data_IF_544009350721
#
_entry.id   IF_544009350721
#
_cell.length_a   1.000
_cell.length_b   1.000
_cell.length_c   1.000
_cell.angle_alpha   90.00
_cell.angle_beta   90.00
_cell.angle_gamma   90.00
#
_symmetry.space_group_name_H-M   'P 1'
#
loop_
_entity.id
_entity.type
_entity.pdbx_description
1 polymer ?
#
# COMPACT_ATOMS: atom_id res chain seq x y z
N UNK A 1 37.08 -7.28 14.65
CA UNK A 1 35.88 -8.26 14.46
C UNK A 1 34.63 -7.36 13.99
N UNK A 2 34.31 -7.50 13.22
CA UNK A 2 32.74 -7.18 12.39
C UNK A 2 31.62 -8.23 12.63
N UNK A 3 30.38 -8.04 13.71
CA UNK A 3 29.65 -8.72 13.59
C UNK A 3 28.49 -8.01 13.50
N UNK A 4 27.37 -8.61 12.77
CA UNK A 4 26.05 -8.22 12.38
C UNK A 4 25.08 -8.89 12.95
N UNK A 5 23.87 -8.57 13.65
CA UNK A 5 22.88 -9.22 14.13
C UNK A 5 21.82 -9.56 13.09
N UNK A 6 20.94 -10.53 13.11
CA UNK A 6 20.09 -10.97 12.20
C UNK A 6 18.62 -9.74 11.96
N UNK A 7 18.69 -8.72 13.36
CA UNK A 7 17.89 -7.96 13.40
C UNK A 7 18.51 -6.75 12.34
N UNK A 8 19.73 -6.34 12.47
CA UNK A 8 20.38 -5.80 11.59
C UNK A 8 20.16 -5.49 9.89
N UNK A 9 20.44 -6.93 9.68
CA UNK A 9 20.09 -7.66 8.13
C UNK A 9 18.67 -7.44 7.84
N UNK A 10 18.24 -7.89 8.71
CA UNK A 10 16.33 -7.28 8.32
C UNK A 10 15.84 -5.71 7.97
N UNK A 11 16.69 -5.27 9.15
CA UNK A 11 16.49 -3.89 9.17
C UNK A 11 17.04 -3.30 7.96
N UNK A 12 18.04 -3.85 7.71
CA UNK A 12 19.01 -3.32 6.28
C UNK A 12 17.74 -3.59 5.30
N UNK A 13 17.11 -4.62 5.24
CA UNK A 13 16.62 -5.40 4.11
C UNK A 13 15.39 -4.28 3.72
N UNK A 14 14.53 -3.62 5.04
CA UNK A 14 13.70 -3.17 5.12
C UNK A 14 13.66 -1.49 4.42
N UNK A 15 15.11 -1.06 4.99
CA UNK A 15 14.85 0.17 5.70
C UNK A 15 15.68 0.78 4.21
N UNK A 16 16.94 -0.03 3.94
CA UNK A 16 17.73 0.26 3.13
C UNK A 16 17.56 -0.01 1.79
N UNK A 17 17.00 -0.96 1.61
CA UNK A 17 16.77 -1.43 0.00
C UNK A 17 15.34 -1.31 -0.29
N UNK A 18 15.48 -1.31 -1.74
CA UNK A 18 13.84 -1.73 -2.30
C UNK A 18 14.27 -2.34 -3.82
N UNK A 19 14.39 -3.20 -3.93
CA UNK A 19 14.87 -4.09 -4.99
C UNK A 19 14.10 -5.64 -5.32
N UNK A 20 14.00 -5.86 -6.51
CA UNK A 20 14.15 -7.25 -6.89
C UNK A 20 14.95 -8.87 -6.60
N UNK A 21 16.13 -8.17 -6.42
CA UNK A 21 17.36 -8.90 -6.33
C UNK A 21 17.88 -8.53 -5.16
N UNK A 22 19.37 -8.54 -4.70
CA UNK A 22 20.22 -8.42 -3.96
C UNK A 22 21.45 -7.50 -3.76
N UNK A 23 21.64 -6.88 -5.32
CA UNK A 23 22.98 -6.22 -5.21
C UNK A 23 22.81 -4.86 -4.71
N UNK A 24 21.95 -4.23 -3.94
CA UNK A 24 21.54 -3.21 -3.24
C UNK A 24 21.83 -3.66 -1.93
N UNK A 25 21.35 -4.75 -1.43
CA UNK A 25 21.59 -5.48 -0.34
C UNK A 25 23.36 -5.78 -0.11
N UNK A 26 24.11 -6.13 -1.01
CA UNK A 26 25.32 -6.62 -1.15
C UNK A 26 26.15 -5.19 -1.20
N UNK A 27 25.74 -4.20 -1.76
CA UNK A 27 26.46 -2.88 -1.90
C UNK A 27 26.58 -2.52 -0.34
N UNK A 28 25.15 -2.30 0.37
CA UNK A 28 24.93 -1.83 1.50
C UNK A 28 25.68 -2.60 2.86
N UNK A 29 25.95 -3.81 2.09
CA UNK A 29 26.62 -4.57 3.60
C UNK A 29 28.65 -3.93 3.18
N UNK A 30 28.46 -4.36 2.27
CA UNK A 30 30.23 -3.62 1.76
C UNK A 30 30.56 -1.87 2.44
N UNK A 31 29.43 -1.66 2.53
CA UNK A 31 29.51 -0.02 3.05
C UNK A 31 29.89 -0.32 4.96
N UNK A 32 29.01 -1.02 5.53
CA UNK A 32 29.10 -1.15 6.57
C UNK A 32 30.62 -1.98 6.75
N UNK A 33 31.20 -2.99 5.81
CA UNK A 33 32.44 -3.33 6.68
C UNK A 33 33.61 -2.70 5.99
N UNK A 34 33.24 -1.53 5.06
CA UNK A 34 34.50 -0.34 4.83
C UNK A 34 34.40 0.41 6.42
N UNK A 35 32.81 0.99 6.97
CA UNK A 35 33.01 1.94 8.02
C UNK A 35 33.56 1.22 9.36
N UNK A 36 33.32 -0.21 9.10
CA UNK A 36 33.56 -0.81 10.30
C UNK A 36 35.42 -0.91 10.49
N UNK A 37 35.78 -0.82 9.23
CA UNK A 37 37.20 -1.31 8.72
C UNK A 37 37.81 0.28 9.06
N UNK A 38 37.45 1.15 8.59
CA UNK A 38 37.75 2.67 9.16
C UNK A 38 37.73 2.44 10.64
N UNK A 39 36.73 2.81 11.18
CA UNK A 39 36.95 2.67 12.98
C UNK A 39 37.59 2.23 13.43
N UNK A 40 38.03 0.31 12.90
CA UNK A 40 39.03 -0.65 13.48
C UNK A 40 40.53 0.12 13.25
N UNK A 41 41.30 0.54 12.23
CA UNK A 41 41.83 1.51 12.10
C UNK A 41 42.38 2.71 12.66
N UNK A 42 41.46 3.59 12.89
CA UNK A 42 41.51 5.32 12.97
C UNK A 42 41.21 5.23 14.17
N UNK A 43 40.62 4.53 14.89
CA UNK A 43 39.81 4.79 16.48
C UNK A 43 40.27 3.87 17.25
N UNK A 44 41.18 2.64 16.79
CA UNK A 44 41.68 1.43 18.01
C UNK A 44 40.80 0.73 18.11
N UNK A 45 39.62 0.98 17.81
CA UNK A 45 38.40 -0.25 18.03
C UNK A 45 38.80 -1.49 17.86
N UNK A 46 38.58 -2.54 18.71
CA UNK A 46 38.76 -4.26 18.49
C UNK A 46 37.51 -4.93 17.67
N UNK A 47 36.64 -4.52 17.86
CA UNK A 47 35.25 -5.22 17.76
C UNK A 47 34.10 -4.04 17.24
N UNK A 48 33.38 -4.58 16.40
CA UNK A 48 32.00 -3.62 16.15
C UNK A 48 31.07 -4.42 16.07
N UNK A 49 29.64 -3.70 16.49
CA UNK A 49 28.67 -4.94 16.58
C UNK A 49 27.81 -3.95 16.21
N UNK A 50 27.36 -4.34 15.11
CA UNK A 50 25.87 -3.62 14.41
C UNK A 50 24.73 -4.16 14.57
N UNK A 51 24.16 -3.44 15.00
CA UNK A 51 22.32 -3.83 15.18
C UNK A 51 21.41 -3.32 14.98
N UNK A 52 19.87 -3.56 14.65
CA UNK A 52 19.12 -2.73 14.39
C UNK A 52 18.78 -1.13 14.44
N UNK A 53 19.19 -0.88 15.45
CA UNK A 53 19.51 0.26 16.46
C UNK A 53 20.28 0.59 16.28
N UNK A 54 21.53 0.94 15.60
CA UNK A 54 22.42 1.99 15.53
C UNK A 54 22.74 1.52 13.46
N UNK A 55 21.69 0.93 12.96
CA UNK A 55 22.72 1.04 11.67
C UNK A 55 21.94 2.61 10.68
N UNK A 56 21.21 3.62 11.35
CA UNK A 56 21.66 4.93 11.19
C UNK A 56 22.94 5.44 11.27
N UNK A 57 23.94 4.89 12.51
CA UNK A 57 25.21 5.55 12.57
C UNK A 57 26.04 5.58 11.39
N UNK A 58 25.69 4.37 10.62
CA UNK A 58 26.67 3.97 9.37
C UNK A 58 25.90 3.95 8.18
N UNK A 59 25.01 4.05 7.84
CA UNK A 59 24.46 4.33 6.60
C UNK A 59 23.62 5.60 6.46
N UNK A 60 23.21 6.64 7.39
CA UNK A 60 22.13 7.74 7.52
C UNK A 60 21.30 7.04 7.71
N UNK A 61 20.01 7.93 7.61
CA UNK A 61 18.54 7.72 7.82
C UNK A 61 18.40 6.95 6.90
N UNK A 62 17.23 6.07 7.10
CA UNK A 62 16.10 5.03 6.81
C UNK A 62 15.81 5.72 5.42
N UNK A 63 15.69 5.23 4.33
CA UNK A 63 15.48 5.59 3.35
C UNK A 63 13.60 5.09 2.68
N UNK A 64 13.22 3.92 3.54
CA UNK A 64 12.42 3.19 3.28
C UNK A 64 11.75 3.11 4.88
N UNK A 65 10.00 3.27 5.07
CA UNK A 65 10.04 3.07 6.03
C UNK A 65 8.59 2.30 5.80
N UNK A 66 8.49 1.67 6.40
CA UNK A 66 7.24 0.05 6.94
C UNK A 66 6.17 0.99 6.67
N UNK A 67 5.16 0.87 5.70
CA UNK A 67 3.74 1.33 4.86
C UNK A 67 3.19 0.82 6.79
N UNK A 68 2.37 1.93 7.44
CA UNK A 68 1.85 2.46 8.61
C UNK A 68 0.48 1.80 8.31
N UNK A 69 -0.31 0.61 8.77
CA UNK A 69 -1.81 0.86 8.02
C UNK A 69 -2.90 1.70 9.01
N UNK A 70 -3.49 1.98 9.14
CA UNK A 70 -4.63 3.33 9.90
C UNK A 70 -4.62 2.60 11.21
N UNK A 71 -4.60 3.19 12.48
CA UNK A 71 -4.21 2.70 13.23
C UNK A 71 -6.17 2.00 14.29
N UNK A 72 -6.89 2.67 13.48
CA UNK A 72 -8.22 2.45 13.93
C UNK A 72 -9.18 2.18 12.42
N UNK A 73 -10.27 1.49 12.83
CA UNK A 73 -10.88 1.17 11.52
C UNK A 73 -11.51 2.46 10.99
N UNK A 74 -11.60 2.66 9.79
CA UNK A 74 -11.92 4.14 9.14
C UNK A 74 -13.40 4.12 7.90
N UNK A 75 -13.94 4.45 7.87
CA UNK A 75 -14.84 5.09 6.82
C UNK A 75 -14.38 5.69 6.06
N UNK A 76 -15.01 4.45 4.80
CA UNK A 76 -14.13 5.20 3.06
C UNK A 76 -13.03 4.46 2.79
N UNK A 77 -12.29 4.23 3.93
CA UNK A 77 -10.49 3.82 3.90
C UNK A 77 -10.37 2.33 3.77
N UNK A 78 -9.64 1.46 2.49
CA UNK A 78 -9.23 0.46 2.17
C UNK A 78 -8.42 0.10 2.13
N UNK A 79 -7.75 -1.09 2.38
CA UNK A 79 -6.17 -1.58 2.01
C UNK A 79 -6.54 -2.53 0.90
N UNK A 80 -6.35 -1.91 -0.40
CA UNK A 80 -6.29 -2.69 -1.68
C UNK A 80 -4.69 -3.59 -1.25
N UNK A 81 -4.34 -4.15 -2.69
CA UNK A 81 -2.51 -4.50 -3.03
C UNK A 81 -2.26 -4.24 -4.61
N UNK A 82 -1.32 -4.20 -4.09
CA UNK A 82 -0.28 -3.70 -6.06
C UNK A 82 0.38 -4.38 -6.18
N UNK A 83 0.43 -5.02 -7.02
CA UNK A 83 1.98 -5.36 -7.31
C UNK A 83 2.80 -4.42 -8.62
N UNK A 84 4.28 -4.43 -7.98
CA UNK A 84 5.27 -3.68 -8.46
C UNK A 84 6.35 -4.33 -9.24
N UNK A 85 7.68 -3.82 -9.91
CA UNK A 85 8.54 -4.98 -10.11
C UNK A 85 9.80 -5.18 -9.54
N UNK A 86 9.01 -4.81 -7.78
CA UNK A 86 10.23 -4.80 -6.24
C UNK A 86 9.05 -5.68 -5.47
N UNK A 87 8.00 -6.46 -5.68
CA UNK A 87 7.08 -6.66 -5.08
C UNK A 87 6.41 -6.40 -4.75
N UNK A 88 5.11 -6.89 -3.79
CA UNK A 88 3.80 -6.61 -3.48
C UNK A 88 3.61 -5.49 -2.53
N UNK A 89 2.98 -4.21 -2.31
CA UNK A 89 2.74 -2.94 -1.99
C UNK A 89 1.50 -3.20 -1.09
N UNK A 90 0.77 -2.43 -0.10
CA UNK A 90 -0.53 -1.85 0.54
C UNK A 90 -0.90 -1.04 -0.86
N UNK A 91 -1.91 -0.96 -0.97
CA UNK A 91 -2.81 0.51 -1.78
C UNK A 91 -3.90 0.80 -1.35
N UNK A 92 -3.76 1.82 -0.13
CA UNK A 92 -5.02 2.39 0.46
C UNK A 92 -5.57 3.38 -0.62
N UNK A 93 -6.73 2.78 -0.62
CA UNK A 93 -7.80 4.04 -1.16
C UNK A 93 -9.04 4.39 -0.21
N UNK A 94 -9.13 5.60 -0.55
CA UNK A 94 -10.08 6.83 0.25
C UNK A 94 -10.73 7.08 -0.41
N UNK A 95 -12.18 7.03 -0.16
CA UNK A 95 -13.49 7.37 -0.67
C UNK A 95 -14.31 8.22 0.30
N UNK A 96 -14.85 9.54 0.03
CA UNK A 96 -15.03 10.31 0.59
C UNK A 96 -16.57 10.86 0.02
N UNK A 97 -17.82 11.45 0.81
CA UNK A 97 -18.84 11.54 0.28
C UNK A 97 -19.52 12.71 1.00
N UNK A 98 -20.09 13.88 -0.21
CA UNK A 98 -20.69 14.90 0.54
C UNK A 98 -21.20 14.93 -0.19
N UNK A 99 -22.59 16.09 0.33
CA UNK A 99 -23.83 16.64 -0.61
C UNK A 99 -23.50 17.28 -1.95
N UNK A 100 -24.16 16.60 -2.71
CA UNK A 100 -23.81 17.43 -4.54
C UNK A 100 -24.37 17.24 -5.57
N UNK A 101 -24.54 16.65 -6.62
CA UNK A 101 -24.87 16.80 -8.33
C UNK A 101 -24.90 15.44 -8.55
N UNK A 102 -24.08 14.48 -8.32
CA UNK A 102 -23.77 13.35 -7.98
C UNK A 102 -22.19 13.16 -9.39
N UNK A 103 -21.41 14.02 -9.21
CA UNK A 103 -20.40 14.02 -9.12
C UNK A 103 -19.21 12.79 -8.93
N UNK A 104 -18.47 12.36 -9.94
CA UNK A 104 -17.60 11.28 -9.24
C UNK A 104 -16.06 11.98 -9.54
N UNK A 105 -14.88 12.07 -8.45
CA UNK A 105 -13.57 12.29 -8.92
C UNK A 105 -12.76 11.54 -8.58
N UNK A 106 -11.74 11.28 -9.80
CA UNK A 106 -10.67 10.20 -9.41
C UNK A 106 -9.40 10.66 -9.31
N UNK A 107 -8.51 11.27 -7.72
CA UNK A 107 -7.25 11.25 -7.84
C UNK A 107 -6.05 10.52 -6.98
N UNK A 108 -5.49 10.93 -7.17
CA UNK A 108 -3.95 10.00 -7.56
C UNK A 108 -3.24 9.51 -8.52
N UNK A 109 -3.46 10.17 -9.26
CA UNK A 109 -2.35 9.48 -10.55
C UNK A 109 -2.72 8.22 -11.25
N UNK A 110 -4.22 8.21 -11.85
CA UNK A 110 -4.52 7.05 -12.12
C UNK A 110 -4.90 6.99 -13.54
N UNK A 111 -4.26 5.62 -14.49
CA UNK A 111 -4.16 5.55 -15.75
C UNK A 111 -5.78 4.99 -15.83
N UNK A 112 -5.96 4.87 -17.01
CA UNK A 112 -7.24 4.43 -18.02
C UNK A 112 -8.08 3.78 -17.20
N UNK A 113 -7.29 2.67 -17.16
CA UNK A 113 -7.96 1.01 -16.78
C UNK A 113 -8.84 1.11 -15.15
N UNK A 114 -7.37 1.64 -14.65
CA UNK A 114 -8.52 2.35 -13.00
C UNK A 114 -9.21 3.21 -13.06
N UNK A 115 -9.38 4.08 -13.88
CA UNK A 115 -11.02 4.69 -13.68
C UNK A 115 -12.02 4.13 -14.64
N UNK A 116 -11.63 3.46 -15.15
CA UNK A 116 -12.88 2.21 -16.12
C UNK A 116 -13.07 1.46 -14.84
N UNK A 117 -12.46 0.99 -13.81
CA UNK A 117 -12.89 0.08 -13.17
C UNK A 117 -13.44 0.94 -11.89
N UNK A 118 -13.29 1.89 -11.36
CA UNK A 118 -14.06 3.15 -10.64
C UNK A 118 -14.93 3.42 -11.74
N UNK A 119 -15.44 3.22 -12.64
CA UNK A 119 -16.83 3.49 -13.05
C UNK A 119 -17.64 2.43 -13.04
N UNK A 120 -17.13 1.29 -13.48
CA UNK A 120 -17.80 -0.26 -13.34
C UNK A 120 -18.61 -0.48 -11.57
N UNK A 121 -17.03 0.18 -10.91
CA UNK A 121 -17.86 -0.03 -9.30
C UNK A 121 -18.35 1.17 -9.20
N UNK A 122 -19.09 2.03 -9.55
CA UNK A 122 -20.27 3.06 -9.28
C UNK A 122 -21.23 2.41 -10.04
N UNK A 123 -20.95 1.59 -11.22
CA UNK A 123 -22.63 1.02 -11.90
C UNK A 123 -23.14 0.04 -11.28
N UNK A 124 -22.15 -0.90 -10.34
CA UNK A 124 -22.81 -1.67 -9.66
C UNK A 124 -23.34 -1.58 -8.22
N UNK A 125 -22.69 -0.74 -7.75
CA UNK A 125 -23.23 -0.02 -6.50
C UNK A 125 -24.54 0.42 -6.81
N UNK A 126 -24.55 1.49 -8.37
CA UNK A 126 -25.85 2.14 -8.54
C UNK A 126 -27.19 1.08 -8.62
N UNK A 127 -26.66 -0.16 -9.11
CA UNK A 127 -27.95 -1.09 -9.47
C UNK A 127 -28.03 -2.06 -8.25
N UNK A 128 -27.35 -2.14 -7.31
CA UNK A 128 -27.56 -2.25 -5.77
C UNK A 128 -27.83 -1.79 -4.96
N UNK A 129 -28.13 -0.57 -4.74
CA UNK A 129 -28.08 0.43 -4.06
C UNK A 129 -29.01 -0.05 -2.87
N UNK A 130 -30.39 -0.21 -2.96
CA UNK A 130 -31.00 -0.44 -1.69
C UNK A 130 -31.10 -1.71 -1.39
N UNK A 131 -29.88 -2.83 -1.82
CA UNK A 131 -29.55 -3.91 -1.15
C UNK A 131 -28.61 -3.42 -0.31
N UNK A 132 -27.50 -2.41 -0.40
CA UNK A 132 -26.68 -1.99 0.03
C UNK A 132 -26.84 -1.19 0.95
N UNK A 133 -27.91 -1.25 1.29
CA UNK A 133 -28.38 -0.03 2.27
C UNK A 133 -27.97 1.44 1.73
N UNK A 134 -28.03 1.60 0.70
CA UNK A 134 -27.93 3.24 -0.07
C UNK A 134 -28.82 3.74 -0.78
N UNK A 135 -29.41 4.92 -0.30
CA UNK A 135 -30.08 5.55 -0.64
C UNK A 135 -30.57 5.74 -2.43
N UNK A 136 -31.24 5.22 -3.29
CA UNK A 136 -31.61 4.92 -4.34
C UNK A 136 -30.76 5.86 -5.52
N UNK A 137 -31.37 7.23 -4.80
CA UNK A 137 -30.96 8.87 -5.85
C UNK A 137 -29.34 9.16 -5.47
N UNK A 138 -28.98 8.18 -4.16
CA UNK A 138 -27.30 9.18 -3.96
C UNK A 138 -26.60 9.76 -4.97
N UNK A 139 -26.62 9.04 -6.49
CA UNK A 139 -26.16 9.58 -7.80
C UNK A 139 -26.52 10.95 -7.68
N UNK A 140 -27.75 11.73 -7.56
CA UNK A 140 -28.19 12.75 -7.98
C UNK A 140 -27.75 13.60 -6.49
N UNK A 141 -27.65 13.53 -5.58
CA UNK A 141 -27.76 13.80 -3.96
C UNK A 141 -26.27 14.12 -3.32
N UNK A 142 -25.13 13.36 -4.05
CA UNK A 142 -23.96 13.12 -3.15
C UNK A 142 -23.06 13.28 -4.34
N UNK A 143 -21.90 13.90 -3.88
CA UNK A 143 -20.74 13.86 -4.78
C UNK A 143 -19.80 12.35 -4.15
N UNK A 144 -18.71 11.92 -5.16
CA UNK A 144 -18.12 11.03 -4.46
C UNK A 144 -17.01 11.75 -5.31
N UNK A 145 -15.94 11.11 -3.97
CA UNK A 145 -14.43 11.58 -4.23
C UNK A 145 -13.80 10.23 -3.83
N UNK A 146 -12.45 9.81 -4.61
CA UNK A 146 -12.00 8.60 -4.56
C UNK A 146 -10.54 8.75 -4.83
N UNK A 147 -9.98 8.67 -3.97
CA UNK A 147 -8.22 9.29 -3.68
C UNK A 147 -7.30 7.85 -3.69
N UNK A 148 -5.85 7.72 -4.40
CA UNK A 148 -5.30 6.79 -3.91
C UNK A 148 -4.51 7.91 -3.33
N UNK A 149 -3.53 7.73 -1.96
CA UNK A 149 -2.26 8.56 -1.24
C UNK A 149 -1.31 7.71 -2.54
N UNK A 150 -0.06 8.69 -2.64
CA UNK A 150 1.13 9.06 -3.14
C UNK A 150 0.95 9.18 -4.93
N UNK A 151 -0.04 10.49 -5.32
CA UNK A 151 0.03 10.64 -6.00
C UNK A 151 1.41 10.88 -7.20
N UNK A 152 2.07 10.99 -7.10
CA UNK A 152 3.63 10.82 -7.75
C UNK A 152 4.13 9.43 -7.88
N UNK A 153 3.38 8.47 -7.98
CA UNK A 153 3.56 6.98 -8.48
C UNK A 153 2.21 6.90 -8.97
N UNK A 154 2.54 6.35 -10.56
CA UNK A 154 1.60 5.88 -11.41
C UNK A 154 0.87 4.87 -10.85
N UNK A 155 -0.52 4.73 -10.78
CA UNK A 155 -1.53 3.63 -10.62
C UNK A 155 -2.21 2.96 -11.52
N UNK A 156 -2.01 1.87 -11.91
CA UNK A 156 -3.35 1.25 -13.19
C UNK A 156 -3.31 0.17 -13.15
N UNK A 157 -4.83 -0.28 -13.85
CA UNK A 157 -5.36 -1.54 -13.71
C UNK A 157 -6.53 -2.00 -13.27
N UNK A 158 -7.13 -3.17 -13.18
CA UNK A 158 -8.80 -3.42 -12.88
C UNK A 158 -8.59 -3.69 -11.13
N UNK A 159 -7.62 -4.48 -11.06
CA UNK A 159 -7.42 -5.21 -9.75
C UNK A 159 -7.63 -4.10 -8.39
N UNK A 160 -7.87 -3.47 -8.03
CA UNK A 160 -8.52 -2.60 -7.46
C UNK A 160 -9.68 -2.13 -7.40
N UNK A 161 -10.69 -2.67 -8.31
CA UNK A 161 -11.94 -2.83 -8.14
C UNK A 161 -12.75 -2.51 -6.95
N UNK A 162 -12.45 -4.00 -6.11
CA UNK A 162 -13.17 -4.30 -5.26
C UNK A 162 -12.75 -3.39 -4.32
N UNK A 163 -11.70 -3.25 -3.80
CA UNK A 163 -10.83 -1.84 -3.07
C UNK A 163 -12.13 -0.98 -3.03
N UNK A 164 -12.11 -0.12 -4.47
CA UNK A 164 -12.96 1.00 -5.18
C UNK A 164 -14.38 0.76 -4.16
N UNK A 165 -14.64 -0.29 -5.14
CA UNK A 165 -16.30 -0.66 -4.56
C UNK A 165 -16.62 -0.63 -2.99
N UNK A 166 -15.84 -1.24 -2.14
CA UNK A 166 -16.04 -1.48 -1.02
C UNK A 166 -15.73 -0.01 0.02
N UNK A 167 -14.90 1.31 -0.69
CA UNK A 167 -14.31 1.86 0.02
C UNK A 167 -15.78 2.93 -0.20
N UNK A 168 -16.03 2.93 -1.40
CA UNK A 168 -17.28 3.59 -2.14
C UNK A 168 -18.62 3.54 -0.85
N UNK A 169 -18.58 2.01 -0.81
CA UNK A 169 -19.86 1.12 -0.05
C UNK A 169 -19.57 2.11 1.38
N UNK A 170 -18.74 2.05 1.90
CA UNK A 170 -18.27 2.36 3.02
C UNK A 170 -18.74 3.84 3.62
N UNK A 171 -18.05 4.41 2.39
CA UNK A 171 -18.07 5.66 2.66
C UNK A 171 -20.24 6.41 2.05
N UNK A 172 -20.84 5.48 1.73
CA UNK A 172 -21.88 5.95 1.72
C UNK A 172 -22.99 5.39 2.53
N UNK A 173 -22.38 4.32 3.25
CA UNK A 173 -23.54 3.05 4.08
C UNK A 173 -22.78 4.02 5.89
N UNK A 174 -21.69 4.79 5.73
CA UNK A 174 -21.14 5.32 6.89
C UNK A 174 -20.43 3.98 7.66
N UNK A 175 -20.52 2.61 7.38
CA UNK A 175 -19.87 1.55 7.74
C UNK A 175 -18.36 1.40 8.04
N UNK A 176 -17.48 1.45 8.80
CA UNK A 176 -16.36 1.26 8.46
C UNK A 176 -15.64 -0.06 8.41
N UNK A 177 -14.34 0.38 7.62
CA UNK A 177 -14.15 -1.11 7.19
C UNK A 177 -12.91 -1.68 8.12
N UNK A 178 -12.64 -2.93 8.21
CA UNK A 178 -11.41 -3.44 9.31
C UNK A 178 -10.70 -3.40 8.53
N UNK A 179 -9.18 -2.75 9.45
CA UNK A 179 -7.98 -2.23 9.19
C UNK A 179 -6.98 -3.68 8.64
N UNK A 180 -7.43 -4.59 9.34
CA UNK A 180 -6.76 -6.13 9.10
C UNK A 180 -6.97 -6.92 8.05
N UNK A 181 -8.28 -6.19 7.35
CA UNK A 181 -8.35 -6.64 5.79
C UNK A 181 -7.54 -6.19 4.46
N UNK A 182 -7.01 -6.80 3.33
CA UNK A 182 -6.95 -6.43 2.51
C UNK A 182 -7.66 -7.02 0.93
N UNK A 183 -7.30 -6.56 0.08
CA UNK A 183 -8.61 -6.79 -0.86
C UNK A 183 -7.98 -6.70 -2.32
N UNK A 184 -8.40 -7.75 -3.30
CA UNK A 184 -7.47 -7.37 -4.78
C UNK A 184 -8.68 -8.21 -5.68
N UNK A 185 -9.02 -7.56 -6.97
CA UNK A 185 -9.77 -8.29 -7.76
C UNK A 185 -10.30 -7.27 -8.40
N UNK A 186 -10.74 -7.55 -9.80
CA UNK A 186 -11.64 -6.63 -10.65
C UNK A 186 -13.11 -7.04 -10.18
N UNK A 187 -13.80 -5.83 -10.28
CA UNK A 187 -15.53 -6.19 -10.20
C UNK A 187 -15.96 -5.58 -11.47
N UNK A 188 -17.00 -6.82 -11.79
CA UNK A 188 -17.79 -6.79 -13.12
C UNK A 188 -19.55 -5.96 -12.53
N UNK A 189 -19.88 -5.08 -13.64
CA UNK A 189 -21.21 -5.08 -13.32
C UNK A 189 -22.34 -5.66 -13.05
N UNK A 190 -22.06 -7.04 -12.28
CA UNK A 190 -22.68 -8.10 -12.17
C UNK A 190 -22.14 -8.00 -10.59
N UNK A 191 -21.16 -7.46 -10.31
CA UNK A 191 -20.77 -7.76 -8.65
C UNK A 191 -19.94 -9.17 -8.45
N UNK A 192 -19.91 -9.33 -9.69
CA UNK A 192 -18.51 -10.54 -9.62
C UNK A 192 -17.18 -10.18 -9.55
N UNK A 193 -16.11 -10.98 -8.74
CA UNK A 193 -15.04 -10.61 -8.42
C UNK A 193 -13.79 -11.52 -9.28
N UNK A 194 -13.35 -11.54 -10.17
CA UNK A 194 -12.17 -11.98 -11.29
C UNK A 194 -10.65 -11.71 -10.39
N UNK A 195 -10.42 -12.74 -11.27
CA UNK A 195 -9.07 -13.17 -10.74
C UNK A 195 -8.27 -11.95 -11.36
N UNK A 196 -6.98 -12.03 -10.65
CA UNK A 196 -5.55 -11.18 -10.72
C UNK A 196 -4.44 -11.20 -10.40
N UNK A 197 -3.62 -10.86 -11.53
CA UNK A 197 -2.03 -11.19 -11.52
C UNK A 197 -1.71 -10.77 -10.08
N UNK A 198 -0.26 -11.14 -10.20
CA UNK A 198 0.68 -11.22 -8.66
C UNK A 198 -0.02 -11.25 -7.49
N UNK A 199 -0.83 -12.29 -7.00
CA UNK A 199 -1.26 -12.39 -6.10
C UNK A 199 -0.23 -13.08 -4.73
N UNK A 200 0.57 -13.93 -5.33
CA UNK A 200 1.66 -14.14 -4.68
C UNK A 200 2.55 -12.74 -3.96
N UNK A 201 3.01 -11.92 -4.49
CA UNK A 201 3.50 -10.45 -4.32
C UNK A 201 2.48 -10.18 -3.90
N UNK A 202 1.38 -9.76 -3.89
CA UNK A 202 -0.17 -8.91 -3.03
C UNK A 202 0.11 -10.10 -1.87
N UNK A 203 -0.10 -11.40 -1.26
CA UNK A 203 -0.24 -11.51 -0.11
C UNK A 203 0.83 -11.44 0.80
N UNK A 204 1.97 -11.45 0.20
CA UNK A 204 3.35 -11.45 0.75
C UNK A 204 3.02 -10.00 0.96
N UNK A 205 2.76 -9.02 0.57
CA UNK A 205 3.23 -7.38 1.18
C UNK A 205 1.67 -7.71 2.33
N UNK A 206 0.35 -7.54 1.94
CA UNK A 206 -0.42 -8.14 2.93
C UNK A 206 0.10 -8.95 4.26
N UNK A 207 0.51 -10.02 4.16
CA UNK A 207 1.42 -10.52 5.27
C UNK A 207 2.59 -9.67 6.11
N UNK A 208 3.60 -8.94 5.62
CA UNK A 208 4.60 -8.52 6.02
C UNK A 208 4.04 -7.31 7.10
N UNK A 209 2.29 -6.68 6.49
CA UNK A 209 1.98 -5.64 7.22
C UNK A 209 1.13 -5.99 8.27
N UNK A 210 0.86 -7.70 8.18
CA UNK A 210 0.11 -7.83 9.64
C UNK A 210 -1.30 -8.02 9.40
N UNK A 211 -1.51 -8.16 7.80
CA UNK A 211 -2.76 -8.44 7.42
C UNK A 211 -2.72 -10.33 7.09
#
# INVERSE_FOLDING_TARGET
QLRLTDDAIRELIRGYTREAGVRVLERKLGALCRKAAMDIVSNGVKSIHITGDNLEDYLGIRRYHPERLPRTEQVGVVNGLAWTQVGGEILEVEAGVVPGSGKVELTGNLGSVMKESAQAALSYIRSRAVQLGIEADFYKTKDIHVHFPEGAVPKDGPSAGIAITTAMVSALTGAPVRREIAMTGEVTLRGRVLHIGGLKEKTMAAYRNGI
#
